data_IF_898810941505
#
_entry.id   IF_898810941505
#
_cell.length_a   1.000
_cell.length_b   1.000
_cell.length_c   1.000
_cell.angle_alpha   90.00
_cell.angle_beta   90.00
_cell.angle_gamma   90.00
#
_symmetry.space_group_name_H-M   'P 1'
#
loop_
_entity.id
_entity.type
_entity.pdbx_description
1 polymer ?
#
# COMPACT_ATOMS: atom_id res chain seq x y z
N UNK A 1 3.51 11.86 4.17
CA UNK A 1 3.46 12.16 2.88
C UNK A 1 1.81 12.33 2.52
N UNK A 2 1.33 13.36 1.93
CA UNK A 2 0.29 14.32 1.77
C UNK A 2 0.04 14.63 0.14
N UNK A 3 -0.73 13.97 -0.79
CA UNK A 3 -1.64 13.99 -1.74
C UNK A 3 -2.06 15.78 -2.62
N UNK A 4 -1.29 16.30 -2.99
CA UNK A 4 -2.05 18.00 -3.00
C UNK A 4 -2.83 17.82 -3.83
N UNK A 5 -2.29 17.92 -5.09
CA UNK A 5 -3.28 18.02 -6.51
C UNK A 5 -3.11 16.57 -7.36
N UNK A 6 -4.18 16.46 -8.25
CA UNK A 6 -4.11 15.97 -9.15
C UNK A 6 -4.89 15.95 -10.22
N UNK A 7 -4.82 15.05 -11.88
CA UNK A 7 -5.05 15.79 -12.83
C UNK A 7 -5.36 14.60 -13.70
N UNK A 8 -6.08 13.95 -13.84
CA UNK A 8 -6.66 12.80 -14.41
C UNK A 8 -7.47 13.39 -16.32
N UNK A 9 -7.16 12.54 -17.21
CA UNK A 9 -7.66 12.92 -18.63
C UNK A 9 -8.06 11.32 -19.65
N UNK A 10 -9.07 11.04 -19.89
CA UNK A 10 -9.73 10.41 -20.48
C UNK A 10 -9.65 9.04 -19.57
N UNK A 11 -10.53 8.56 -18.70
CA UNK A 11 -10.26 7.97 -17.32
C UNK A 11 -11.85 6.89 -17.77
N UNK A 12 -11.89 6.31 -18.60
CA UNK A 12 -13.37 6.09 -18.32
C UNK A 12 -14.32 6.57 -18.97
N UNK A 13 -15.41 6.96 -18.36
CA UNK A 13 -16.44 7.82 -18.73
C UNK A 13 -15.79 9.16 -18.16
N UNK A 14 -14.91 9.40 -17.38
CA UNK A 14 -14.68 10.47 -16.96
C UNK A 14 -13.50 11.14 -18.10
N UNK A 15 -14.03 12.18 -18.82
CA UNK A 15 -13.24 12.98 -19.62
C UNK A 15 -11.71 13.68 -19.25
N UNK A 16 -12.19 14.42 -18.18
CA UNK A 16 -11.35 15.31 -17.29
C UNK A 16 -11.56 15.54 -15.87
N UNK A 17 -10.92 15.45 -15.03
CA UNK A 17 -11.29 15.34 -13.50
C UNK A 17 -9.70 16.20 -13.02
N UNK A 18 -9.47 17.84 -12.32
CA UNK A 18 -8.46 18.46 -12.06
C UNK A 18 -9.02 18.26 -10.71
N UNK A 19 -8.12 18.27 -9.79
CA UNK A 19 -8.18 18.94 -8.48
C UNK A 19 -7.24 19.38 -7.60
N UNK A 20 -7.26 20.21 -7.35
CA UNK A 20 -6.11 21.41 -6.60
C UNK A 20 -6.24 21.44 -4.91
N UNK A 21 -5.21 21.28 -4.01
CA UNK A 21 -5.20 21.77 -2.80
C UNK A 21 -6.52 20.94 -1.92
N UNK A 22 -5.98 19.42 -2.34
CA UNK A 22 -6.44 18.41 -1.50
C UNK A 22 -6.61 18.73 -0.27
N UNK A 23 -7.96 18.75 0.41
CA UNK A 23 -7.82 18.46 1.91
C UNK A 23 -7.33 16.89 2.72
N UNK A 24 -7.88 17.11 3.76
CA UNK A 24 -6.97 15.12 4.69
C UNK A 24 -8.01 14.65 4.28
N UNK A 25 -9.31 14.85 4.23
CA UNK A 25 -10.28 14.10 3.89
C UNK A 25 -11.11 15.13 2.40
N UNK A 26 -11.30 13.69 1.55
CA UNK A 26 -11.48 14.16 0.42
C UNK A 26 -13.47 12.92 0.31
N UNK A 27 -14.14 13.57 -0.01
CA UNK A 27 -15.06 12.31 -0.20
C UNK A 27 -15.78 12.71 -1.38
N UNK A 28 -15.62 11.57 -2.98
CA UNK A 28 -15.94 11.40 -4.22
C UNK A 28 -17.20 10.56 -3.89
N UNK A 29 -18.38 11.64 -4.24
CA UNK A 29 -19.98 11.22 -4.14
C UNK A 29 -20.40 11.48 -5.63
N UNK A 30 -21.32 10.18 -6.05
CA UNK A 30 -22.31 10.72 -7.10
C UNK A 30 -23.01 9.39 -7.35
N UNK A 31 -24.12 9.35 -8.52
CA UNK A 31 -24.70 8.42 -8.70
C UNK A 31 -23.85 7.20 -9.48
N UNK A 32 -24.65 5.84 -9.43
CA UNK A 32 -23.69 4.62 -9.95
C UNK A 32 -23.09 4.78 -11.28
N UNK A 33 -22.08 4.42 -11.88
CA UNK A 33 -21.37 4.33 -13.58
C UNK A 33 -20.78 5.99 -13.43
N UNK A 34 -20.72 6.45 -12.68
CA UNK A 34 -20.24 8.27 -12.84
C UNK A 34 -18.72 8.17 -12.95
N UNK A 35 -17.86 7.04 -12.68
CA UNK A 35 -16.54 6.94 -12.63
C UNK A 35 -16.14 6.81 -11.64
N UNK A 36 -16.34 6.89 -10.02
CA UNK A 36 -15.32 7.02 -9.10
C UNK A 36 -14.19 6.00 -9.09
N UNK A 37 -14.95 4.66 -9.41
CA UNK A 37 -14.05 3.54 -9.39
C UNK A 37 -12.93 3.64 -9.94
N UNK A 38 -12.59 4.59 -11.22
CA UNK A 38 -12.03 4.93 -12.74
C UNK A 38 -10.91 5.41 -11.61
N UNK A 39 -11.74 6.43 -11.12
CA UNK A 39 -10.75 7.70 -10.46
C UNK A 39 -10.00 6.99 -9.75
N UNK A 40 -10.68 6.47 -8.81
CA UNK A 40 -9.59 5.86 -7.54
C UNK A 40 -8.38 4.66 -8.46
N UNK A 41 -8.93 4.15 -9.05
CA UNK A 41 -8.05 3.19 -9.82
C UNK A 41 -6.82 3.99 -10.09
N UNK A 42 -6.83 5.09 -11.08
CA UNK A 42 -6.04 5.78 -11.94
C UNK A 42 -4.68 6.57 -10.66
N UNK A 43 -5.67 7.08 -10.24
CA UNK A 43 -4.54 7.44 -8.36
C UNK A 43 -3.84 6.35 -8.18
N UNK A 44 -4.43 5.12 -7.81
CA UNK A 44 -3.76 4.12 -7.26
C UNK A 44 -2.12 3.53 -8.41
N UNK A 45 -2.26 3.84 -9.84
CA UNK A 45 -1.86 3.18 -10.81
C UNK A 45 -0.47 4.39 -10.82
N UNK A 46 -0.73 5.57 -10.18
CA UNK A 46 0.33 6.52 -10.96
C UNK A 46 0.87 6.00 -9.81
N UNK A 47 0.26 5.96 -8.07
CA UNK A 47 1.34 6.04 -7.35
C UNK A 47 2.11 4.02 -7.48
N UNK A 48 1.56 2.91 -8.00
CA UNK A 48 1.99 1.84 -8.44
C UNK A 48 3.32 2.26 -9.12
N UNK A 49 3.26 2.99 -10.23
CA UNK A 49 4.04 3.58 -11.16
C UNK A 49 4.17 5.00 -11.45
N UNK A 50 4.87 5.82 -10.25
CA UNK A 50 5.26 6.76 -10.68
C UNK A 50 5.80 7.18 -12.12
N UNK A 51 5.50 8.10 -12.99
CA UNK A 51 6.23 7.89 -14.61
C UNK A 51 5.65 9.19 -14.81
N UNK A 52 6.02 10.01 -15.82
CA UNK A 52 5.64 10.83 -16.50
C UNK A 52 4.43 10.61 -17.44
N UNK A 53 3.33 11.08 -17.06
CA UNK A 53 2.23 10.57 -18.38
C UNK A 53 1.94 11.89 -18.58
N UNK A 54 1.26 11.92 -20.07
CA UNK A 54 0.75 13.68 -20.26
C UNK A 54 -0.52 13.52 -20.15
N UNK A 55 -1.49 12.18 -19.86
CA UNK A 55 -2.66 12.11 -19.30
C UNK A 55 -3.18 12.39 -17.76
N UNK A 56 -1.63 11.57 -16.88
CA UNK A 56 -2.52 11.66 -15.60
C UNK A 56 -1.07 11.91 -14.78
N UNK A 57 -1.51 12.81 -13.66
CA UNK A 57 -0.12 13.42 -12.83
C UNK A 57 -1.16 13.65 -11.42
N UNK A 58 0.31 13.75 -9.98
CA UNK A 58 -0.41 14.01 -9.08
C UNK A 58 1.00 15.07 -8.46
N UNK A 59 0.45 15.83 -7.82
CA UNK A 59 1.37 16.26 -6.58
C UNK A 59 1.37 15.30 -5.65
N UNK A 60 2.38 15.42 -4.66
CA UNK A 60 2.57 15.19 -3.36
C UNK A 60 3.68 15.89 -2.60
N UNK A 61 3.29 16.09 -1.27
CA UNK A 61 4.43 16.98 -0.12
C UNK A 61 4.40 16.05 0.69
N UNK A 62 5.86 16.17 1.40
CA UNK A 62 6.53 15.55 2.34
C UNK A 62 5.66 16.20 4.02
N UNK A 63 5.23 15.20 4.27
CA UNK A 63 5.17 15.61 5.80
C UNK A 63 5.70 15.16 6.82
N UNK A 64 6.77 14.61 6.60
CA UNK A 64 7.79 13.78 7.69
C UNK A 64 9.01 14.56 7.18
N UNK A 65 10.07 14.45 8.30
CA UNK A 65 11.61 14.94 8.20
C UNK A 65 12.18 13.92 7.25
N UNK A 66 12.42 12.70 7.40
CA UNK A 66 12.27 11.55 6.49
C UNK A 66 12.30 11.82 4.91
N UNK A 67 11.16 12.14 4.74
CA UNK A 67 10.70 12.54 3.26
C UNK A 67 10.92 13.64 2.68
N UNK A 68 11.46 15.02 3.71
CA UNK A 68 12.67 16.03 3.25
C UNK A 68 13.52 15.44 2.90
N UNK A 69 14.15 14.78 3.64
CA UNK A 69 15.84 14.33 3.29
C UNK A 69 15.95 13.82 2.01
N UNK A 70 14.92 12.47 1.97
CA UNK A 70 15.11 11.57 0.88
C UNK A 70 14.84 12.25 -0.24
N UNK A 71 13.74 13.39 -0.39
CA UNK A 71 13.60 13.68 -1.59
C UNK A 71 14.58 14.76 -2.09
N UNK A 72 14.79 15.72 -1.04
CA UNK A 72 15.76 16.99 -1.28
C UNK A 72 14.84 18.21 -0.90
N UNK A 73 13.58 18.02 -1.34
CA UNK A 73 12.13 19.00 -1.84
C UNK A 73 11.04 18.80 -0.84
N UNK A 74 10.41 19.63 -0.72
CA UNK A 74 8.87 19.54 0.17
C UNK A 74 7.82 19.23 -0.72
N UNK A 75 7.99 18.90 -2.51
CA UNK A 75 6.75 18.79 -2.95
C UNK A 75 7.85 17.78 -3.97
N UNK A 76 7.00 16.77 -4.63
CA UNK A 76 7.42 15.94 -5.66
C UNK A 76 6.01 16.04 -6.76
N UNK A 77 6.33 16.17 -8.02
CA UNK A 77 5.56 16.31 -8.97
C UNK A 77 5.91 15.38 -10.16
N UNK A 78 4.61 14.41 -10.53
CA UNK A 78 5.29 13.46 -11.52
C UNK A 78 5.09 13.80 -12.77
N UNK A 79 4.79 14.82 -12.92
CA UNK A 79 5.07 15.56 -14.47
C UNK A 79 6.30 15.72 -14.74
N UNK A 80 7.59 15.85 -13.58
CA UNK A 80 8.76 15.56 -13.76
C UNK A 80 9.16 14.57 -13.56
N UNK A 81 10.57 14.03 -14.73
CA UNK A 81 10.70 12.89 -14.54
C UNK A 81 11.75 12.49 -13.26
N UNK A 82 12.72 13.65 -13.02
CA UNK A 82 13.67 13.68 -11.71
C UNK A 82 12.33 12.68 -10.63
N UNK A 83 11.06 13.78 -10.26
CA UNK A 83 10.66 13.79 -9.41
C UNK A 83 10.11 12.74 -9.08
N UNK A 84 9.33 11.90 -10.28
CA UNK A 84 8.78 10.68 -10.46
C UNK A 84 9.71 9.78 -10.22
N UNK A 85 10.60 9.54 -10.38
CA UNK A 85 11.62 8.51 -10.32
C UNK A 85 12.46 8.83 -8.50
N UNK A 86 12.28 9.65 -7.77
CA UNK A 86 12.28 9.64 -6.65
C UNK A 86 10.99 9.18 -5.29
N UNK A 87 9.41 9.76 -6.32
CA UNK A 87 8.55 8.82 -5.44
C UNK A 87 8.51 7.79 -5.46
N UNK A 88 8.76 7.51 -7.30
CA UNK A 88 8.96 5.41 -7.11
C UNK A 88 10.16 5.18 -6.69
N UNK A 89 11.50 5.45 -6.53
CA UNK A 89 12.20 4.68 -5.43
C UNK A 89 11.46 4.84 -4.38
N UNK A 90 11.06 6.36 -3.54
CA UNK A 90 10.11 6.07 -2.04
C UNK A 90 9.68 5.01 -2.01
N UNK A 91 8.12 5.08 -2.84
CA UNK A 91 6.96 4.24 -2.52
C UNK A 91 7.56 2.49 -3.00
N UNK A 92 8.61 2.08 -3.69
CA UNK A 92 9.33 0.76 -3.85
C UNK A 92 10.36 0.57 -2.71
N UNK A 93 10.49 1.27 -1.94
CA UNK A 93 11.41 0.55 -0.24
C UNK A 93 10.44 -0.63 -0.02
N UNK A 94 11.26 -1.38 0.81
CA UNK A 94 10.90 -2.72 1.47
C UNK A 94 10.23 -2.05 3.08
N UNK A 95 9.27 -2.62 2.90
CA UNK A 95 8.64 -2.30 4.21
C UNK A 95 8.63 -3.33 5.08
N UNK A 96 8.61 -3.32 6.51
CA UNK A 96 7.86 -4.47 7.48
C UNK A 96 6.39 -4.56 7.57
N UNK A 97 5.90 -5.61 7.52
CA UNK A 97 4.77 -6.24 7.25
C UNK A 97 3.52 -5.29 8.46
N UNK A 98 4.34 -4.75 9.51
CA UNK A 98 3.58 -3.68 10.99
C UNK A 98 3.99 -2.55 10.94
N UNK A 99 4.79 -1.74 9.43
CA UNK A 99 5.51 -0.61 9.47
C UNK A 99 4.92 0.48 8.28
N UNK A 100 3.64 0.81 7.72
CA UNK A 100 3.37 1.83 7.13
C UNK A 100 3.56 3.24 7.08
N UNK A 101 4.69 3.21 7.06
CA UNK A 101 5.34 4.71 6.88
C UNK A 101 5.47 5.18 5.59
N UNK A 102 4.41 6.66 4.95
CA UNK A 102 4.73 7.03 3.98
C UNK A 102 4.53 6.10 2.98
N UNK A 103 3.39 5.61 2.99
CA UNK A 103 3.17 4.66 1.92
C UNK A 103 1.48 5.25 1.24
N UNK A 104 0.99 4.99 0.47
CA UNK A 104 -0.66 4.45 -0.03
C UNK A 104 -1.20 3.49 0.66
N UNK A 105 -2.10 3.52 0.78
CA UNK A 105 -3.16 2.41 1.61
C UNK A 105 -4.50 2.63 1.05
N UNK A 106 -4.58 1.58 -0.04
CA UNK A 106 -6.38 1.50 -0.87
C UNK A 106 -7.33 0.53 0.06
N UNK A 107 -8.03 1.54 0.46
CA UNK A 107 -9.16 0.68 1.33
C UNK A 107 -10.73 0.23 0.19
N UNK A 108 -10.94 -0.76 -0.43
CA UNK A 108 -11.80 -0.81 -1.17
C UNK A 108 -13.10 -1.16 -0.20
N UNK A 109 -14.06 -1.17 -1.08
CA UNK A 109 -15.57 -1.34 -0.11
C UNK A 109 -15.97 -2.73 -1.22
N UNK A 110 -15.51 -3.48 -0.66
CA UNK A 110 -15.34 -4.62 -1.26
C UNK A 110 -16.68 -5.20 -0.45
N UNK A 111 -18.35 -5.11 -1.30
CA UNK A 111 -19.14 -5.72 -0.57
C UNK A 111 -19.54 -7.06 -0.71
N UNK A 112 -18.51 -7.81 -1.65
CA UNK A 112 -18.93 -9.33 -1.78
C UNK A 112 -18.43 -10.12 -0.98
N UNK A 113 -19.49 -10.82 -0.48
CA UNK A 113 -19.08 -11.81 0.65
C UNK A 113 -18.46 -12.81 -0.42
N UNK A 114 -16.68 -12.78 -0.30
CA UNK A 114 -16.13 -14.18 -1.03
C UNK A 114 -15.65 -15.19 -0.09
N UNK A 115 -15.66 -16.25 -0.12
CA UNK A 115 -15.24 -17.79 0.16
C UNK A 115 -13.91 -17.22 0.46
N UNK A 116 -13.33 -17.54 1.54
CA UNK A 116 -12.20 -17.53 2.41
C UNK A 116 -11.35 -18.48 1.89
N UNK A 117 -10.44 -18.56 1.48
CA UNK A 117 -9.81 -19.45 0.73
C UNK A 117 -8.64 -20.04 1.97
N UNK A 118 -8.85 -20.80 2.13
CA UNK A 118 -7.81 -22.20 2.77
C UNK A 118 -6.44 -21.68 2.74
N UNK A 119 -5.79 -21.56 3.96
CA UNK A 119 -4.42 -21.00 3.81
C UNK A 119 -3.67 -23.00 3.69
N UNK A 120 -2.77 -22.88 2.95
CA UNK A 120 -1.72 -23.91 2.40
C UNK A 120 -0.89 -24.04 3.38
N UNK A 121 -0.92 -25.40 4.01
CA UNK A 121 0.49 -25.13 5.54
C UNK A 121 1.68 -25.52 4.43
N UNK A 122 2.52 -24.68 5.11
CA UNK A 122 3.98 -25.34 4.76
C UNK A 122 4.92 -25.09 6.32
N UNK A 123 5.75 -26.39 6.31
CA UNK A 123 6.12 -26.57 7.25
C UNK A 123 7.72 -25.95 8.05
N UNK A 124 8.01 -24.68 6.81
CA UNK A 124 8.45 -23.59 7.12
C UNK A 124 7.91 -22.27 7.84
N UNK A 125 7.98 -22.03 8.78
CA UNK A 125 6.86 -20.93 9.21
C UNK A 125 7.83 -19.89 10.06
N UNK A 126 8.21 -19.07 9.10
CA UNK A 126 9.05 -17.72 9.93
C UNK A 126 8.12 -17.07 10.64
N UNK A 127 8.63 -16.04 11.71
CA UNK A 127 8.11 -15.43 11.59
C UNK A 127 7.86 -14.20 11.04
N UNK A 128 6.08 -14.33 10.97
CA UNK A 128 5.75 -13.32 9.91
C UNK A 128 6.15 -11.72 9.89
N UNK A 129 6.28 -10.82 11.43
CA UNK A 129 6.21 -9.65 11.60
C UNK A 129 7.76 -9.31 11.07
N UNK A 130 8.81 -10.19 10.97
CA UNK A 130 9.87 -10.23 11.05
C UNK A 130 10.04 -10.20 9.02
N UNK A 131 9.44 -10.66 8.31
CA UNK A 131 8.94 -10.69 6.86
C UNK A 131 9.12 -9.10 6.44
N UNK A 132 10.09 -8.93 5.01
CA UNK A 132 10.24 -7.88 4.10
C UNK A 132 8.88 -8.31 3.39
N UNK A 133 7.88 -7.21 3.78
CA UNK A 133 6.95 -7.01 2.44
C UNK A 133 6.85 -6.64 0.89
N UNK A 134 6.59 -7.17 0.16
CA UNK A 134 6.68 -6.31 -1.26
C UNK A 134 5.73 -4.95 -0.90
N UNK A 135 6.32 -4.10 -1.79
CA UNK A 135 6.61 -2.51 -1.92
C UNK A 135 5.06 -2.52 -2.08
N UNK A 136 3.97 -3.11 -3.19
CA UNK A 136 2.88 -2.88 -3.72
C UNK A 136 1.78 -3.29 -2.63
N UNK A 137 2.08 -3.86 -1.66
CA UNK A 137 1.22 -4.61 -0.70
C UNK A 137 0.51 -3.79 -0.45
N UNK A 138 0.90 -2.53 0.12
CA UNK A 138 -0.95 -1.27 0.63
C UNK A 138 -1.17 -1.32 -0.31
N UNK A 139 -1.17 -1.06 -1.66
CA UNK A 139 -1.61 -1.23 -3.01
C UNK A 139 -2.92 -1.98 -3.55
N UNK A 140 -2.68 -3.05 -3.13
CA UNK A 140 -3.75 -4.16 -3.37
C UNK A 140 -5.42 -3.89 -2.49
N UNK A 141 -5.87 -4.94 -3.35
CA UNK A 141 -7.91 -5.05 -3.00
C UNK A 141 -7.42 -5.53 -1.44
N UNK A 142 -8.39 -4.90 -0.65
CA UNK A 142 -8.29 -5.13 0.61
C UNK A 142 -8.72 -6.45 0.61
N UNK A 143 -9.11 -7.50 -0.02
CA UNK A 143 -9.86 -8.79 0.12
C UNK A 143 -8.51 -9.70 0.05
N UNK A 144 -7.45 -9.27 -0.81
CA UNK A 144 -5.92 -9.96 -0.68
C UNK A 144 -4.94 -9.71 0.38
N UNK A 145 -5.10 -8.40 0.71
CA UNK A 145 -4.56 -8.06 2.12
C UNK A 145 -5.31 -8.90 3.53
N UNK A 146 -6.09 -9.11 3.50
CA UNK A 146 -7.44 -9.95 4.38
C UNK A 146 -6.72 -11.16 4.69
N UNK A 147 -6.62 -11.73 3.48
CA UNK A 147 -6.05 -13.36 3.53
C UNK A 147 -4.49 -13.35 4.01
N UNK A 148 -3.95 -12.28 3.03
CA UNK A 148 -2.26 -12.23 4.20
C UNK A 148 -2.56 -12.12 5.38
N UNK A 149 -3.32 -11.54 6.15
CA UNK A 149 -3.17 -10.79 7.26
C UNK A 149 -3.50 -12.13 8.28
N UNK A 150 -4.70 -12.97 7.55
CA UNK A 150 -5.08 -13.90 8.55
C UNK A 150 -3.81 -15.25 8.06
N UNK A 151 -3.78 -15.29 7.05
CA UNK A 151 -2.57 -16.39 7.53
C UNK A 151 -0.99 -15.77 7.91
N UNK A 152 -1.12 -14.58 7.70
CA UNK A 152 0.33 -14.14 8.71
C UNK A 152 0.32 -14.78 10.29
N UNK A 153 -1.63 -13.99 10.88
CA UNK A 153 -1.56 -14.95 12.31
C UNK A 153 -1.51 -15.97 12.81
N UNK A 154 -2.16 -16.84 11.24
CA UNK A 154 -1.88 -18.26 11.55
C UNK A 154 -0.18 -18.69 11.80
N UNK A 155 0.55 -18.45 10.90
CA UNK A 155 1.47 -18.63 11.01
C UNK A 155 3.01 -17.81 11.93
N UNK A 156 2.38 -16.90 13.25
CA UNK A 156 2.23 -16.62 13.88
C UNK A 156 2.41 -16.97 15.41
N UNK A 157 0.87 -17.91 15.35
CA UNK A 157 0.66 -18.65 16.54
C UNK A 157 1.59 -19.63 16.44
N UNK A 158 1.88 -20.78 14.91
CA UNK A 158 1.99 -21.75 14.99
C UNK A 158 4.26 -21.35 15.18
N UNK A 159 4.45 -20.29 15.20
CA UNK A 159 5.57 -19.72 15.52
C UNK A 159 5.98 -20.06 16.83
N UNK A 160 5.31 -19.22 17.16
CA UNK A 160 4.90 -19.42 18.78
C UNK A 160 5.55 -20.39 19.26
N UNK A 161 4.39 -21.30 18.91
CA UNK A 161 3.74 -22.72 19.78
C UNK A 161 5.45 -23.26 19.70
N UNK A 162 6.03 -23.63 18.17
CA UNK A 162 7.13 -23.95 17.98
C UNK A 162 8.87 -23.97 18.89
N UNK A 163 8.47 -22.08 19.04
CA UNK A 163 9.57 -21.47 20.40
C UNK A 163 9.17 -21.95 21.35
N UNK A 164 7.87 -22.19 21.94
CA UNK A 164 7.72 -22.33 23.39
C UNK A 164 7.98 -23.77 23.26
N UNK A 165 7.56 -24.88 22.42
CA UNK A 165 7.97 -26.58 22.48
C UNK A 165 9.57 -26.72 22.54
N UNK A 166 10.65 -25.92 21.80
CA UNK A 166 11.79 -25.89 21.36
C UNK A 166 12.66 -25.49 22.84
N UNK A 167 12.15 -24.43 23.11
CA UNK A 167 12.76 -23.87 24.59
C UNK A 167 12.50 -25.27 26.01
N UNK A 168 11.07 -25.64 25.51
CA UNK A 168 10.85 -26.73 26.78
C UNK A 168 11.65 -27.71 26.47
N UNK A 169 11.98 -28.32 25.45
CA UNK A 169 12.94 -29.29 25.18
C UNK A 169 14.58 -29.37 25.47
N UNK A 170 14.64 -27.77 25.04
CA UNK A 170 15.96 -27.18 25.22
C UNK A 170 16.29 -27.06 26.79
N UNK A 171 15.38 -27.27 27.88
CA UNK A 171 15.05 -27.04 29.53
C UNK A 171 15.27 -28.52 29.47
N UNK A 172 14.19 -29.55 28.97
CA UNK A 172 14.22 -30.46 29.80
C UNK A 172 15.82 -31.70 29.64
N UNK A 173 16.12 -31.02 28.38
CA UNK A 173 18.00 -31.74 27.80
C UNK A 173 18.72 -30.95 28.87
N UNK A 174 18.72 -29.97 29.68
CA UNK A 174 19.99 -29.12 30.14
C UNK A 174 19.56 -29.38 31.66
N UNK A 175 18.55 -30.13 32.20
CA UNK A 175 18.16 -30.60 33.66
C UNK A 175 18.80 -31.85 33.91
#
# INVERSE_FOLDING_TARGET
>A
MRLVAFELKDIGPVKFVGVDALADVVVLAGPNGVGKTNINNAILDIAREPRVLANKWMIVEATDGDERAAWGKERLDTRIEEDSKKLRAHLRRNQRRNRYYSSFLNFDSDRAVRNVQSFTFTWDIQNPFAEDVGWDLGLSQLSSRYNDVRHSLFRLVESQRREIADKAIATRDSG
#
